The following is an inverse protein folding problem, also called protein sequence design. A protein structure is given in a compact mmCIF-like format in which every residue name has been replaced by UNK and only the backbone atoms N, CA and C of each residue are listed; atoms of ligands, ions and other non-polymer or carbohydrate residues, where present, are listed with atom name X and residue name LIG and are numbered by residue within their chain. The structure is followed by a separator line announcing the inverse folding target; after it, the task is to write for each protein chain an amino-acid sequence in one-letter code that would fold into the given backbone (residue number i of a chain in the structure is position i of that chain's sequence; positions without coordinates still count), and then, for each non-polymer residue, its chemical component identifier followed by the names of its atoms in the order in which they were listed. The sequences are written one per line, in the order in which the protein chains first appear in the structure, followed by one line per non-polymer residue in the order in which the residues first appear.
data_IF_666593184446
#
_entry.id   IF_666593184446
#
_cell.length_a   1.000
_cell.length_b   1.000
_cell.length_c   1.000
_cell.angle_alpha   90.00
_cell.angle_beta   90.00
_cell.angle_gamma   90.00
#
_symmetry.space_group_name_H-M   'P 1'
#
loop_
_entity.id
_entity.type
_entity.pdbx_description
1 polymer ?
#
# COMPACT_ATOMS: atom_id res chain seq x y z
N UNK A 1 -21.13 -12.73 -3.74
CA UNK A 1 -22.46 -12.23 -4.36
C UNK A 1 -22.63 -10.75 -4.46
N UNK A 2 -22.10 -10.06 -5.33
CA UNK A 2 -21.90 -8.33 -5.25
C UNK A 2 -23.15 -7.84 -5.06
N UNK A 3 -22.87 -7.16 -3.90
CA UNK A 3 -24.24 -6.00 -3.35
C UNK A 3 -24.48 -5.07 -4.49
N UNK A 4 -23.94 -5.03 -5.42
CA UNK A 4 -24.22 -4.31 -6.28
C UNK A 4 -24.74 -4.44 -8.36
N UNK A 5 -25.21 -5.77 -7.74
CA UNK A 5 -25.91 -6.12 -8.68
C UNK A 5 -27.47 -5.92 -8.40
N UNK A 6 -28.15 -5.55 -6.97
CA UNK A 6 -29.26 -5.28 -6.84
C UNK A 6 -29.18 -3.69 -6.76
N UNK A 7 -28.37 -2.89 -6.67
CA UNK A 7 -28.48 -1.06 -6.75
C UNK A 7 -29.20 -0.80 -8.21
N UNK A 8 -30.30 0.12 -8.38
CA UNK A 8 -30.51 0.58 -9.48
C UNK A 8 -29.85 2.13 -9.77
N UNK A 9 -29.55 2.28 -10.73
CA UNK A 9 -29.16 2.82 -11.58
C UNK A 9 -28.69 4.40 -11.33
N UNK A 10 -29.69 4.76 -10.34
CA UNK A 10 -29.52 6.16 -9.47
C UNK A 10 -28.96 5.47 -8.14
N UNK A 11 -29.26 4.97 -7.43
CA UNK A 11 -28.78 4.39 -6.16
C UNK A 11 -26.88 4.47 -6.87
N UNK A 12 -26.64 3.61 -7.90
CA UNK A 12 -25.31 3.68 -7.95
C UNK A 12 -24.37 5.05 -8.24
N UNK A 13 -25.38 5.94 -9.14
CA UNK A 13 -24.71 6.91 -9.39
C UNK A 13 -24.59 7.91 -8.12
N UNK A 14 -26.00 8.06 -7.32
CA UNK A 14 -25.54 8.32 -5.77
C UNK A 14 -24.70 8.17 -5.09
N UNK A 15 -24.25 6.76 -5.01
CA UNK A 15 -23.19 6.14 -4.17
C UNK A 15 -21.85 6.53 -4.94
N UNK A 16 -21.48 6.65 -6.23
CA UNK A 16 -20.20 7.39 -6.91
C UNK A 16 -20.11 8.85 -6.53
N UNK A 17 -21.05 9.78 -6.01
CA UNK A 17 -21.12 11.01 -5.80
C UNK A 17 -20.74 11.10 -4.50
N UNK A 18 -20.59 10.12 -3.60
CA UNK A 18 -20.43 10.34 -2.27
C UNK A 18 -18.85 10.40 -2.00
N UNK A 19 -17.97 11.39 -2.29
CA UNK A 19 -16.65 11.59 -1.96
C UNK A 19 -16.61 12.70 -0.72
N UNK A 20 -15.43 12.42 -0.19
CA UNK A 20 -15.02 12.96 0.96
C UNK A 20 -13.45 13.79 0.78
N UNK A 21 -12.91 14.64 1.14
CA UNK A 21 -12.01 15.38 1.72
C UNK A 21 -11.53 14.88 2.78
N UNK A 22 -10.37 13.94 3.09
CA UNK A 22 -9.91 13.61 4.28
C UNK A 22 -8.05 13.99 4.49
N UNK A 23 -8.02 13.64 5.50
CA UNK A 23 -6.83 14.14 6.15
C UNK A 23 -5.77 12.82 6.40
N UNK A 24 -4.40 12.29 5.82
CA UNK A 24 -4.53 11.28 6.15
C UNK A 24 -2.97 10.89 5.85
N UNK A 25 -2.60 9.35 5.78
CA UNK A 25 -1.12 9.05 5.14
C UNK A 25 -1.13 7.89 4.09
N UNK A 26 -0.56 7.89 3.04
CA UNK A 26 -0.81 7.18 1.90
C UNK A 26 0.69 6.58 1.97
N UNK A 27 0.61 5.46 1.87
CA UNK A 27 1.86 4.36 1.26
C UNK A 27 1.93 3.28 0.43
N UNK A 28 2.72 3.35 -0.27
CA UNK A 28 3.25 1.98 -1.39
C UNK A 28 4.12 1.45 -1.31
N UNK A 29 4.08 0.00 -1.01
CA UNK A 29 5.07 -0.88 -0.79
C UNK A 29 5.08 -1.60 -1.70
N UNK A 30 6.49 -2.22 -2.31
CA UNK A 30 6.34 -2.95 -3.58
C UNK A 30 8.09 -3.91 -3.02
N UNK A 31 7.98 -5.07 -3.71
CA UNK A 31 8.60 -6.15 -3.76
C UNK A 31 9.73 -6.05 -4.65
N UNK A 32 11.09 -5.55 -4.00
CA UNK A 32 12.34 -5.19 -5.06
C UNK A 32 12.69 -6.91 -5.81
N UNK A 33 13.10 -6.71 -6.53
CA UNK A 33 13.21 -8.04 -7.66
C UNK A 33 12.00 -8.93 -8.01
N UNK A 34 10.83 -8.65 -7.62
CA UNK A 34 10.04 -9.42 -7.76
C UNK A 34 9.69 -10.20 -9.54
N UNK A 35 9.83 -9.16 -10.09
CA UNK A 35 9.84 -9.34 -11.73
C UNK A 35 10.71 -10.50 -12.49
N UNK A 36 11.88 -10.21 -12.36
CA UNK A 36 13.12 -10.77 -12.41
C UNK A 36 12.55 -12.44 -12.10
N UNK A 37 12.31 -12.80 -10.44
CA UNK A 37 11.88 -13.73 -10.17
C UNK A 37 10.47 -14.60 -10.73
N UNK A 38 9.76 -13.72 -11.26
CA UNK A 38 8.41 -14.21 -11.94
C UNK A 38 8.88 -15.07 -13.33
N UNK A 39 9.49 -14.43 -14.05
CA UNK A 39 10.74 -14.57 -15.51
C UNK A 39 10.62 -16.02 -15.03
N UNK A 40 11.15 -16.52 -14.00
CA UNK A 40 12.28 -17.40 -13.40
C UNK A 40 11.82 -18.24 -13.13
N UNK A 41 10.64 -18.30 -12.47
CA UNK A 41 10.13 -19.33 -11.56
C UNK A 41 8.66 -19.82 -12.74
N UNK A 42 8.00 -20.97 -11.78
CA UNK A 42 6.81 -21.38 -12.20
C UNK A 42 5.61 -20.49 -11.77
N UNK A 43 4.19 -20.53 -12.58
CA UNK A 43 3.71 -19.69 -11.90
C UNK A 43 2.93 -19.75 -10.58
N UNK A 44 3.03 -21.06 -10.40
CA UNK A 44 2.06 -21.60 -8.85
C UNK A 44 3.25 -21.29 -8.02
N UNK A 45 4.48 -21.39 -8.28
CA UNK A 45 5.92 -20.72 -7.05
C UNK A 45 5.60 -19.62 -7.27
N UNK A 46 5.43 -18.56 -7.94
CA UNK A 46 5.28 -17.09 -8.07
C UNK A 46 4.07 -16.48 -7.05
N UNK A 47 2.81 -17.11 -7.49
CA UNK A 47 1.47 -17.15 -6.45
C UNK A 47 1.83 -17.09 -4.98
N UNK A 48 2.18 -18.38 -4.66
CA UNK A 48 2.41 -18.97 -2.97
C UNK A 48 3.53 -17.66 -2.78
N UNK A 49 4.20 -17.51 -3.46
CA UNK A 49 5.41 -16.43 -3.24
C UNK A 49 5.09 -15.24 -2.55
N UNK A 50 4.03 -14.57 -3.43
CA UNK A 50 3.57 -13.44 -3.07
C UNK A 50 2.80 -13.14 -2.30
N UNK A 51 2.02 -14.34 -2.29
CA UNK A 51 1.03 -14.49 -1.61
C UNK A 51 1.49 -14.59 -0.28
N UNK A 52 2.73 -15.35 0.41
CA UNK A 52 2.99 -15.37 1.55
C UNK A 52 3.83 -13.94 2.10
N UNK A 53 4.53 -13.45 0.94
CA UNK A 53 4.98 -11.70 1.19
C UNK A 53 3.62 -10.91 1.75
N UNK A 54 2.64 -10.50 1.31
CA UNK A 54 1.47 -10.00 0.86
C UNK A 54 0.92 -10.29 2.58
N UNK A 55 0.80 -11.59 2.66
CA UNK A 55 -0.33 -11.69 4.33
C UNK A 55 1.04 -11.12 5.64
N UNK A 56 2.38 -11.33 5.92
CA UNK A 56 3.14 -11.01 6.44
C UNK A 56 3.00 -9.20 6.55
N UNK A 57 2.94 -8.91 5.00
CA UNK A 57 3.40 -7.43 5.22
C UNK A 57 1.97 -6.72 5.64
N UNK A 58 0.31 -7.40 5.17
CA UNK A 58 -0.83 -6.73 5.57
C UNK A 58 -0.85 -7.27 7.04
N UNK A 59 -0.18 -8.05 7.64
CA UNK A 59 -0.17 -8.25 9.62
C UNK A 59 0.52 -7.43 9.78
N UNK A 60 1.59 -6.53 9.51
CA UNK A 60 2.12 -5.65 9.68
C UNK A 60 1.41 -4.56 9.80
N UNK A 61 0.67 -4.07 8.47
CA UNK A 61 0.03 -2.73 8.55
C UNK A 61 -1.27 -2.66 9.15
N UNK A 62 -2.05 -3.53 9.42
CA UNK A 62 -3.11 -4.05 10.04
C UNK A 62 -2.70 -3.54 11.54
N UNK A 63 -1.72 -4.39 12.16
CA UNK A 63 -1.27 -4.32 13.52
C UNK A 63 -0.93 -2.53 13.71
N UNK A 64 -0.61 -1.78 12.73
CA UNK A 64 -0.19 -0.56 13.19
C UNK A 64 -1.43 0.22 12.30
N UNK A 65 -2.25 -0.04 12.61
CA UNK A 65 -3.98 0.65 12.54
C UNK A 65 -4.13 1.07 10.72
N UNK A 66 -3.33 0.30 9.76
CA UNK A 66 -3.45 0.68 8.79
C UNK A 66 -4.53 -0.02 7.69
N UNK A 67 -4.95 0.38 6.71
CA UNK A 67 -5.86 -0.09 5.72
C UNK A 67 -5.55 -0.40 4.41
N UNK A 68 -5.43 -1.46 4.06
CA UNK A 68 -5.17 -2.38 2.80
C UNK A 68 -6.32 -1.36 1.94
N UNK A 69 -5.93 -0.84 1.00
CA UNK A 69 -6.45 -0.23 -0.28
C UNK A 69 -6.82 -1.46 -1.52
N UNK A 70 -5.31 -1.82 -1.94
CA UNK A 70 -5.44 -2.81 -3.00
C UNK A 70 -4.14 -3.00 -3.29
N UNK A 71 -3.83 -4.09 -3.68
CA UNK A 71 -2.96 -4.49 -4.63
C UNK A 71 -2.50 -4.34 -6.06
N UNK A 72 -1.07 -4.43 -6.57
CA UNK A 72 -1.14 -3.50 -7.26
C UNK A 72 0.02 -4.39 -8.32
N UNK A 73 -0.10 -5.31 -8.49
CA UNK A 73 0.60 -5.96 -9.32
C UNK A 73 1.42 -6.93 -7.86
N UNK A 74 2.95 -7.00 -7.66
CA UNK A 74 3.43 -6.80 -6.60
C UNK A 74 3.86 -5.72 -5.14
N UNK A 75 2.73 -4.92 -5.70
CA UNK A 75 3.27 -3.84 -4.38
C UNK A 75 1.81 -4.17 -3.81
N UNK A 76 1.59 -2.97 -2.39
CA UNK A 76 0.60 -2.58 -2.17
C UNK A 76 0.18 -0.93 -1.31
N UNK A 77 -0.61 -0.98 -1.96
CA UNK A 77 -1.23 0.97 -1.23
C UNK A 77 -1.87 0.48 0.01
N UNK A 78 -1.49 1.34 1.26
CA UNK A 78 -2.14 1.30 2.15
C UNK A 78 -2.64 2.45 2.40
N UNK A 79 -3.70 3.46 3.31
CA UNK A 79 -4.43 4.44 4.01
C UNK A 79 -4.43 4.27 5.37
N UNK A 80 -3.52 5.07 5.96
CA UNK A 80 -3.78 5.59 7.57
C UNK A 80 -3.94 6.75 7.44
N UNK A 81 -5.24 6.72 8.76
CA UNK A 81 -6.12 7.45 9.19
C UNK A 81 -6.37 7.50 10.36
N UNK A 82 -6.84 9.18 10.83
CA UNK A 82 -6.59 8.62 12.48
C UNK A 82 -5.16 10.05 12.67
N UNK A 83 -5.39 10.32 13.85
CA UNK A 83 -4.91 11.40 14.47
C UNK A 83 -3.36 11.03 14.52
N UNK A 84 -2.80 9.96 14.67
CA UNK A 84 -1.81 9.57 14.52
C UNK A 84 -1.17 8.73 12.77
N UNK A 85 -1.63 9.09 12.18
CA UNK A 85 -2.02 8.33 10.99
C UNK A 85 -0.40 8.28 10.17
N UNK A 86 0.23 9.22 10.71
CA UNK A 86 1.85 9.57 10.06
C UNK A 86 2.88 8.52 10.48
N UNK A 87 2.20 8.72 12.15
CA UNK A 87 3.62 7.70 12.81
C UNK A 87 3.05 6.55 12.62
N UNK A 88 2.06 5.86 12.68
CA UNK A 88 1.62 4.52 12.69
C UNK A 88 1.91 3.70 11.49
N UNK A 89 1.86 5.38 10.06
CA UNK A 89 2.42 4.63 8.71
C UNK A 89 3.76 4.19 8.94
N UNK A 90 4.90 4.82 9.57
CA UNK A 90 6.47 4.64 9.87
C UNK A 90 6.49 3.74 10.18
N UNK A 91 5.70 3.47 11.22
CA UNK A 91 6.32 1.86 12.32
C UNK A 91 5.59 1.39 11.92
N UNK A 92 4.30 1.34 11.26
CA UNK A 92 4.34 0.07 10.19
C UNK A 92 5.29 -0.39 9.03
N UNK A 93 5.97 1.16 8.01
CA UNK A 93 6.80 0.55 7.31
C UNK A 93 8.19 0.31 7.96
N UNK A 94 8.61 0.30 8.88
CA UNK A 94 10.19 0.04 9.53
C UNK A 94 9.37 -1.88 9.96
N UNK A 95 8.34 -1.92 10.49
CA UNK A 95 7.69 -3.08 10.73
C UNK A 95 7.75 -4.16 9.58
N UNK A 96 7.37 -3.70 8.35
CA UNK A 96 7.58 -4.49 7.61
C UNK A 96 8.78 -4.79 6.75
N UNK A 97 9.68 -3.77 6.94
CA UNK A 97 11.21 -3.81 6.32
C UNK A 97 11.69 -5.05 7.06
N UNK A 98 11.52 -4.71 8.88
CA UNK A 98 12.36 -5.83 9.68
C UNK A 98 11.50 -7.31 9.34
N UNK A 99 10.21 -7.17 8.99
CA UNK A 99 9.45 -8.59 8.76
C UNK A 99 10.08 -9.68 7.68
N UNK A 100 10.11 -8.83 6.94
CA UNK A 100 10.49 -9.10 5.01
C UNK A 100 11.63 -9.75 5.51
N UNK A 101 12.94 -8.97 5.88
CA UNK A 101 14.30 -9.46 6.09
C UNK A 101 14.58 -10.34 6.79
N UNK A 102 13.47 -10.95 7.78
CA UNK A 102 13.31 -12.59 8.09
C UNK A 102 12.72 -13.72 7.59
N UNK A 103 12.55 -12.98 6.63
CA UNK A 103 11.76 -14.04 5.77
C UNK A 103 12.92 -15.19 5.21
N UNK A 104 13.19 -16.15 5.47
CA UNK A 104 14.32 -16.67 5.01
C UNK A 104 14.09 -18.01 3.64
N UNK A 105 12.98 -18.39 3.82
CA UNK A 105 12.45 -19.73 3.36
C UNK A 105 11.22 -19.97 2.73
N UNK A 106 10.45 -18.73 2.33
CA UNK A 106 9.16 -18.49 1.40
C UNK A 106 9.49 -19.48 -0.01
N UNK A 107 10.05 -20.49 -0.13
CA UNK A 107 10.19 -20.33 -1.56
C UNK A 107 11.48 -21.95 -1.60
N UNK A 108 10.62 -23.16 -1.96
CA UNK A 108 11.61 -24.13 -1.61
C UNK A 108 13.06 -24.07 -2.88
N UNK A 109 12.46 -22.96 -3.65
CA UNK A 109 14.09 -23.63 -4.78
C UNK A 109 14.85 -22.29 -5.55
N UNK A 110 14.40 -20.78 -4.56
CA UNK A 110 15.41 -20.12 -5.35
C UNK A 110 15.66 -18.95 -3.69
N UNK A 111 16.85 -19.54 -3.64
CA UNK A 111 18.06 -18.23 -2.94
C UNK A 111 17.60 -16.95 -2.62
N UNK A 112 16.19 -16.30 -3.20
CA UNK A 112 15.56 -14.93 -3.03
C UNK A 112 15.58 -14.22 -1.33
N UNK A 113 15.85 -13.20 -1.30
CA UNK A 113 16.33 -12.79 0.02
C UNK A 113 15.14 -11.57 -0.04
N UNK A 114 13.60 -11.47 -0.10
CA UNK A 114 13.18 -10.27 -0.38
C UNK A 114 13.56 -9.12 0.05
N UNK A 115 13.09 -8.04 -0.17
CA UNK A 115 13.59 -7.08 0.20
C UNK A 115 12.10 -6.33 -0.05
N UNK A 116 11.76 -4.63 0.31
CA UNK A 116 10.82 -3.86 -0.48
C UNK A 116 11.32 -2.53 0.23
N UNK A 117 10.80 -1.62 -1.39
CA UNK A 117 11.02 0.13 -1.29
C UNK A 117 9.57 0.35 -0.84
N UNK A 118 9.81 1.43 -0.30
CA UNK A 118 8.47 2.32 0.03
C UNK A 118 8.18 3.57 0.17
N UNK A 119 7.29 4.11 -0.20
CA UNK A 119 7.06 5.59 -0.21
C UNK A 119 5.80 5.94 0.60
N UNK A 120 6.07 7.12 1.30
CA UNK A 120 5.22 7.52 2.33
C UNK A 120 4.64 9.20 2.05
N UNK A 121 3.09 9.37 2.00
CA UNK A 121 2.91 10.76 1.79
C UNK A 121 1.82 11.14 2.54
N UNK A 122 1.99 11.82 3.52
CA UNK A 122 0.94 12.60 4.27
C UNK A 122 0.19 14.11 3.98
N UNK A 123 -0.97 13.96 3.70
CA UNK A 123 -1.84 15.08 3.06
C UNK A 123 -3.06 14.65 3.08
N UNK A 124 -4.10 15.97 2.75
CA UNK A 124 -5.23 15.78 2.37
C UNK A 124 -5.58 14.60 0.53
N UNK A 125 -6.60 13.90 0.63
CA UNK A 125 -7.04 12.86 -0.30
C UNK A 125 -8.34 13.19 -0.77
N UNK A 126 -9.00 12.91 -1.36
CA UNK A 126 -10.42 12.46 -1.67
C UNK A 126 -10.43 11.06 -1.57
N UNK A 127 -11.31 10.31 -0.46
CA UNK A 127 -12.14 9.04 -0.40
C UNK A 127 -13.28 9.24 -0.80
N UNK A 128 -13.52 8.22 -1.81
CA UNK A 128 -14.75 7.66 -2.17
C UNK A 128 -14.84 6.32 -3.05
N UNK A 129 -16.51 6.35 -3.75
CA UNK A 129 -16.50 4.89 -4.69
C UNK A 129 -16.03 5.46 -5.83
N UNK A 130 -15.08 5.05 -6.46
CA UNK A 130 -14.14 5.19 -7.92
C UNK A 130 -14.77 3.91 -8.85
N UNK A 131 -15.55 4.25 -10.25
CA UNK A 131 -15.82 2.95 -10.91
C UNK A 131 -16.94 3.48 -12.22
N UNK A 132 -17.06 2.50 -12.94
CA UNK A 132 -18.16 2.32 -14.19
C UNK A 132 -19.23 1.68 -13.51
N UNK A 133 -20.19 3.51 -14.19
CA UNK A 133 -21.38 2.64 -14.51
C UNK A 133 -22.00 1.56 -14.83
N UNK A 134 -21.34 1.51 -16.35
CA UNK A 134 -21.54 0.24 -17.37
C UNK A 134 -21.21 -1.07 -16.65
N UNK A 135 -20.25 -1.10 -16.62
CA UNK A 135 -19.82 -2.34 -15.33
C UNK A 135 -20.07 -2.48 -14.63
N UNK A 136 -20.84 -2.23 -13.34
CA UNK A 136 -21.76 -1.74 -12.57
C UNK A 136 -20.19 -2.87 -11.67
N UNK A 137 -19.00 -1.93 -11.32
CA UNK A 137 -18.03 -1.71 -10.30
C UNK A 137 -17.69 -0.61 -9.70
N UNK A 138 -17.65 -0.23 -8.43
CA UNK A 138 -17.34 0.40 -7.84
C UNK A 138 -15.90 -0.05 -6.86
N UNK A 139 -14.55 0.64 -6.24
CA UNK A 139 -13.95 0.37 -5.77
C UNK A 139 -13.76 1.82 -4.65
N UNK A 140 -14.10 1.40 -3.56
CA UNK A 140 -13.86 2.76 -2.20
C UNK A 140 -12.37 2.46 -2.67
N UNK A 141 -11.51 3.91 -2.79
CA UNK A 141 -10.24 4.08 -2.65
C UNK A 141 -10.20 5.72 -2.21
N UNK A 142 -8.96 5.97 -2.26
CA UNK A 142 -8.52 7.24 -2.16
C UNK A 142 -7.87 7.55 -3.29
N UNK A 143 -7.75 9.12 -4.10
CA UNK A 143 -6.90 9.73 -4.81
C UNK A 143 -6.44 11.03 -4.42
N UNK A 144 -5.51 11.87 -5.26
CA UNK A 144 -5.37 13.36 -5.43
C UNK A 144 -3.82 12.95 -5.26
N UNK A 145 -3.32 14.28 -5.20
CA UNK A 145 -1.81 14.52 -5.26
C UNK A 145 -0.65 13.41 -4.29
N UNK A 146 -1.29 13.62 -3.24
CA UNK A 146 -1.32 12.84 -2.10
C UNK A 146 -0.63 11.29 -2.32
N UNK A 147 -1.87 10.62 -3.00
CA UNK A 147 -1.88 9.26 -3.50
C UNK A 147 -0.68 9.16 -4.43
N UNK A 148 -0.72 10.18 -5.44
CA UNK A 148 -0.01 9.95 -6.45
C UNK A 148 1.76 10.45 -5.81
N UNK A 149 1.99 11.28 -5.18
CA UNK A 149 3.22 11.30 -5.02
C UNK A 149 4.03 10.37 -4.18
N UNK A 150 3.07 9.74 -2.85
CA UNK A 150 3.47 8.23 -2.40
C UNK A 150 4.16 7.22 -3.12
N UNK A 151 3.11 6.87 -4.58
CA UNK A 151 3.82 5.92 -5.49
C UNK A 151 5.13 6.80 -6.45
N UNK A 152 5.39 7.67 -6.25
CA UNK A 152 6.42 8.55 -6.94
C UNK A 152 7.46 8.23 -6.25
N UNK A 153 7.43 8.26 -4.72
CA UNK A 153 8.35 8.22 -3.65
C UNK A 153 8.52 6.59 -3.83
N UNK A 154 7.77 5.60 -3.36
CA UNK A 154 8.27 4.43 -4.02
C UNK A 154 8.97 3.90 -4.91
N UNK A 155 8.55 4.46 -6.26
CA UNK A 155 9.16 4.03 -7.44
C UNK A 155 10.43 4.88 -7.71
N UNK A 156 11.22 5.58 -6.37
CA UNK A 156 12.67 6.19 -6.46
C UNK A 156 13.36 5.37 -5.09
N UNK A 157 12.43 4.87 -4.49
CA UNK A 157 13.32 4.11 -2.87
C UNK A 157 13.93 2.92 -3.32
N UNK A 158 15.33 2.86 -2.85
CA UNK A 158 15.91 1.46 -3.01
C UNK A 158 15.45 0.69 -2.24
N UNK A 159 16.32 -0.61 -2.00
CA UNK A 159 15.83 -2.01 -1.39
C UNK A 159 15.97 -1.47 -0.02
N UNK A 160 14.92 -1.54 0.81
CA UNK A 160 14.40 -1.55 2.19
C UNK A 160 14.85 -0.24 2.64
N UNK A 161 14.51 0.76 1.53
CA UNK A 161 14.33 2.08 1.62
C UNK A 161 13.18 2.49 1.78
N UNK A 162 12.58 3.79 2.75
CA UNK A 162 11.52 4.64 3.53
C UNK A 162 11.44 5.73 2.95
N UNK A 163 10.93 6.74 1.90
CA UNK A 163 11.28 7.33 1.16
C UNK A 163 9.91 8.37 2.36
N UNK A 164 10.03 9.55 2.89
CA UNK A 164 9.20 10.66 2.90
C UNK A 164 9.40 12.27 2.12
N UNK A 165 8.51 12.36 2.61
CA UNK A 165 8.64 14.01 1.94
C UNK A 165 9.01 14.99 3.10
N UNK A 166 9.93 16.05 3.21
CA UNK A 166 10.10 17.42 3.92
C UNK A 166 9.49 17.36 4.90
N UNK A 167 7.88 17.93 4.41
CA UNK A 167 6.85 18.01 5.42
C UNK A 167 6.40 16.88 6.48
N UNK A 168 6.32 15.50 5.94
CA UNK A 168 6.37 14.56 6.60
C UNK A 168 7.73 14.30 8.21
N UNK A 169 8.48 14.58 7.59
CA UNK A 169 9.83 14.64 7.95
C UNK A 169 9.43 16.20 9.33
N UNK A 170 9.59 17.28 8.55
CA UNK A 170 9.29 18.30 10.03
C UNK A 170 8.23 17.69 11.72
N UNK A 171 7.57 16.87 10.89
CA UNK A 171 6.33 16.65 11.85
C UNK A 171 6.89 15.07 12.56
N UNK A 172 7.75 14.25 12.12
CA UNK A 172 8.18 13.05 12.73
C UNK A 172 9.60 13.00 13.24
N UNK A 173 10.25 13.83 13.10
CA UNK A 173 11.96 14.47 13.44
C UNK A 173 12.55 14.15 14.74
N UNK A 174 11.47 14.00 15.67
CA UNK A 174 11.68 14.26 16.74
C UNK A 174 10.83 12.51 17.49
N UNK A 175 11.01 11.78 16.72
CA UNK A 175 10.18 10.31 16.97
C UNK A 175 10.91 9.63 16.18
N UNK A 176 11.52 9.78 15.04
CA UNK A 176 11.91 9.14 13.67
C UNK A 176 13.32 9.96 13.78
N UNK A 177 14.48 8.65 13.66
CA UNK A 177 15.81 9.44 13.03
C UNK A 177 15.63 8.89 11.36
N UNK A 178 16.07 10.17 10.76
CA UNK A 178 15.97 9.98 9.58
C UNK A 178 17.42 10.67 8.61
N UNK A 179 17.27 10.25 7.75
CA UNK A 179 18.44 10.71 6.50
C UNK A 179 18.18 11.26 5.66
N UNK A 180 18.92 12.36 5.02
CA UNK A 180 18.13 13.71 4.24
C UNK A 180 19.36 13.45 3.15
#
# INVERSE_FOLDING_TARGET
ENVLNFMGNREFESTIMSNETIEGTVMFIDICGFTAISESSSADSVVKMINAYFDEMVKEIMAHEGHIDKFIGDAIMAVFRGEYHLDCAIDAALAVCDKINTLTDIGEDVGFIPKVSIGIKSGEMISGNIGSATLKRLDYTVIGDTVNTAARFQGVARENQIIICEDCYQKVKESFKCEK
#
